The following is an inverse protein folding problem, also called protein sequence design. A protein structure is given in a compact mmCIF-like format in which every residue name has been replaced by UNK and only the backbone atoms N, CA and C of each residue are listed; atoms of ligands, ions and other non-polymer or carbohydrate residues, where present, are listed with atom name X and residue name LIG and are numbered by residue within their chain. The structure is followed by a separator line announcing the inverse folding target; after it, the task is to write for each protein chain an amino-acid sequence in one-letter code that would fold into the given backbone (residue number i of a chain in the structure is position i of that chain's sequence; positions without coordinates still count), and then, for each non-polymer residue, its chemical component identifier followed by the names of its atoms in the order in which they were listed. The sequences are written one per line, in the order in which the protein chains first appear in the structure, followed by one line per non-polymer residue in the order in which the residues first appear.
data_IF_483427248752
#
_entry.id   IF_483427248752
#
_cell.length_a   1.000
_cell.length_b   1.000
_cell.length_c   1.000
_cell.angle_alpha   90.00
_cell.angle_beta   90.00
_cell.angle_gamma   90.00
#
_symmetry.space_group_name_H-M   'P 1'
#
loop_
_entity.id
_entity.type
_entity.pdbx_description
1 polymer ?
#
# COMPACT_ATOMS: atom_id res chain seq x y z
N UNK A 1 5.28 15.02 -8.20
CA UNK A 1 4.72 13.46 -8.61
C UNK A 1 3.36 13.27 -8.48
N UNK A 2 2.57 12.86 -7.95
CA UNK A 2 1.01 12.21 -8.41
C UNK A 2 0.26 13.68 -8.59
N UNK A 3 0.28 14.05 -7.47
CA UNK A 3 -0.31 15.94 -7.37
C UNK A 3 0.20 16.92 -8.75
N UNK A 4 0.93 16.80 -9.36
CA UNK A 4 1.55 17.60 -10.23
C UNK A 4 1.47 16.86 -11.83
N UNK A 5 0.65 15.87 -12.15
CA UNK A 5 0.52 15.23 -13.11
C UNK A 5 0.72 13.60 -13.44
N UNK A 6 1.67 13.09 -12.78
CA UNK A 6 2.51 12.18 -13.22
C UNK A 6 1.39 10.69 -13.25
N UNK A 7 1.66 9.45 -14.28
CA UNK A 7 1.22 8.59 -14.03
C UNK A 7 2.49 7.48 -13.67
N UNK A 8 2.06 6.97 -11.95
CA UNK A 8 2.90 6.43 -11.30
C UNK A 8 2.38 4.87 -11.24
N UNK A 9 3.62 3.79 -11.66
CA UNK A 9 3.34 2.26 -11.46
C UNK A 9 4.06 1.67 -10.62
N UNK A 10 3.67 1.38 -9.66
CA UNK A 10 4.41 0.21 -8.38
C UNK A 10 4.20 -0.99 -8.80
N UNK A 11 5.41 -1.98 -9.37
CA UNK A 11 5.56 -2.87 -8.76
C UNK A 11 6.10 -3.18 -7.84
N UNK A 12 6.04 -5.08 -7.34
CA UNK A 12 6.30 -5.25 -6.25
C UNK A 12 6.44 -5.18 -5.14
N UNK A 13 4.58 -5.04 -4.78
CA UNK A 13 4.21 -4.33 -3.83
C UNK A 13 4.26 -4.78 -2.59
N UNK A 14 4.13 -6.54 -2.99
CA UNK A 14 4.51 -7.29 -1.51
C UNK A 14 6.00 -7.16 -1.02
N UNK A 15 6.54 -6.69 -1.95
CA UNK A 15 8.22 -6.37 -0.83
C UNK A 15 8.36 -5.20 -0.29
N UNK A 16 7.53 -4.46 -0.22
CA UNK A 16 7.26 -3.24 0.67
C UNK A 16 7.86 -3.27 1.44
N UNK A 17 7.83 -2.38 2.59
CA UNK A 17 8.78 -2.57 3.65
C UNK A 17 7.97 -1.54 4.58
N UNK A 18 7.76 -1.90 5.66
CA UNK A 18 7.24 -1.27 6.83
C UNK A 18 8.36 -1.62 8.26
N UNK A 19 8.20 0.05 8.91
CA UNK A 19 9.41 -0.11 9.99
C UNK A 19 8.27 -0.44 11.23
N UNK A 20 9.31 -0.98 12.07
CA UNK A 20 8.49 -1.03 13.52
C UNK A 20 8.56 -2.61 14.33
N UNK A 21 8.21 -3.13 15.27
CA UNK A 21 7.89 -4.07 15.51
C UNK A 21 6.85 -4.73 15.38
N UNK A 22 7.03 -6.35 15.05
CA UNK A 22 6.28 -7.44 14.26
C UNK A 22 4.73 -6.77 14.79
N UNK A 23 4.90 -7.36 16.00
CA UNK A 23 3.46 -7.50 16.76
C UNK A 23 2.80 -6.48 16.86
N UNK A 24 3.06 -5.17 17.03
CA UNK A 24 2.37 -4.05 16.86
C UNK A 24 1.86 -3.72 15.42
N UNK A 25 2.40 -3.84 14.19
CA UNK A 25 2.10 -3.71 12.94
C UNK A 25 1.31 -4.88 12.71
N UNK A 26 1.34 -5.92 13.17
CA UNK A 26 0.34 -6.83 12.62
C UNK A 26 -0.90 -6.53 13.82
N UNK A 27 -0.89 -6.41 15.14
CA UNK A 27 -2.13 -5.98 15.96
C UNK A 27 -2.90 -4.81 15.00
N UNK A 28 -1.90 -3.68 15.22
CA UNK A 28 -2.81 -2.84 14.40
C UNK A 28 -3.77 -2.73 12.49
N UNK A 29 -3.14 -3.72 11.73
CA UNK A 29 -3.44 -4.13 10.87
C UNK A 29 -5.04 -5.01 11.30
N UNK A 30 -4.75 -6.03 12.26
CA UNK A 30 -6.48 -6.76 11.92
C UNK A 30 -6.82 -5.68 12.49
N UNK A 31 -6.68 -4.96 14.03
CA UNK A 31 -7.75 -4.19 14.69
C UNK A 31 -8.40 -3.31 13.35
N UNK A 32 -7.66 -3.05 12.68
CA UNK A 32 -8.61 -1.92 11.33
C UNK A 32 -9.12 -3.11 10.45
N UNK A 33 -9.11 -3.96 9.74
CA UNK A 33 -9.52 -4.72 9.33
C UNK A 33 -10.94 -5.17 10.22
N UNK A 34 -11.00 -5.58 11.35
CA UNK A 34 -11.91 -5.64 12.16
C UNK A 34 -12.85 -4.47 12.61
N UNK A 35 -12.41 -3.25 12.47
CA UNK A 35 -13.70 -2.39 12.21
C UNK A 35 -14.40 -2.24 11.40
N UNK A 36 -15.79 -2.46 11.54
CA UNK A 36 -17.03 -2.75 11.04
C UNK A 36 -18.41 -2.04 11.70
N UNK A 37 -19.02 -0.76 10.95
CA UNK A 37 -19.77 -0.03 11.58
C UNK A 37 -21.13 -1.16 11.93
N UNK A 38 -21.26 -1.11 13.08
CA UNK A 38 -22.48 -1.93 13.79
C UNK A 38 -23.79 -1.99 13.26
N UNK A 39 -24.21 -0.73 12.48
CA UNK A 39 -25.38 -0.44 11.55
C UNK A 39 -25.15 -1.26 10.42
N UNK A 40 -24.37 -1.21 9.86
CA UNK A 40 -24.27 -1.64 8.15
C UNK A 40 -23.37 -2.07 7.70
N UNK A 41 -22.21 -3.07 8.30
CA UNK A 41 -21.06 -3.75 7.53
C UNK A 41 -20.66 -3.69 6.74
N UNK A 42 -21.78 -3.16 5.43
CA UNK A 42 -21.59 -3.00 3.90
C UNK A 42 -21.33 -1.35 3.64
N UNK A 43 -21.29 -0.23 4.69
CA UNK A 43 -21.34 0.99 4.40
C UNK A 43 -20.12 1.66 5.32
N UNK A 44 -19.59 0.75 5.88
CA UNK A 44 -18.79 1.03 6.90
C UNK A 44 -17.02 1.50 6.08
N UNK A 45 -15.99 1.62 7.14
CA UNK A 45 -14.68 1.66 6.44
C UNK A 45 -14.07 0.14 6.17
N UNK A 46 -13.98 0.00 4.66
CA UNK A 46 -13.40 -0.79 4.49
C UNK A 46 -11.64 -0.98 4.01
N UNK A 47 -10.81 -2.01 5.11
CA UNK A 47 -9.57 -1.80 4.81
C UNK A 47 -9.38 -3.53 4.05
N UNK A 48 -8.52 -3.20 2.70
CA UNK A 48 -7.90 -4.29 1.72
C UNK A 48 -7.10 -5.33 2.76
N UNK A 49 -6.95 -6.57 2.37
CA UNK A 49 -6.05 -7.29 2.64
C UNK A 49 -5.05 -7.64 1.93
N UNK A 50 -4.98 -7.12 0.30
CA UNK A 50 -4.07 -7.60 -0.60
C UNK A 50 -3.08 -6.39 -0.29
N UNK A 51 -2.17 -7.18 -0.72
CA UNK A 51 -0.56 -6.48 -0.64
C UNK A 51 -0.67 -4.94 -1.81
N UNK A 52 -0.97 -5.18 -2.60
CA UNK A 52 -1.05 -3.82 -3.93
C UNK A 52 -2.59 -3.24 -3.49
N UNK A 53 -3.53 -3.52 -3.01
CA UNK A 53 -4.74 -2.42 -2.50
C UNK A 53 -3.99 -1.71 -0.83
N UNK A 54 -3.64 -2.55 0.19
CA UNK A 54 -2.97 -2.02 1.57
C UNK A 54 -1.85 -0.90 0.82
N UNK A 55 -1.03 -0.62 0.05
CA UNK A 55 -0.28 0.04 -0.63
C UNK A 55 -0.74 1.26 -0.97
N UNK A 56 -1.89 1.37 -2.29
CA UNK A 56 -2.91 2.13 -2.49
C UNK A 56 -4.20 2.30 -1.85
N UNK A 57 -4.20 2.24 -0.82
CA UNK A 57 -5.10 2.80 0.74
C UNK A 57 -4.04 3.79 0.98
N UNK A 58 -3.07 3.12 1.60
CA UNK A 58 -2.01 4.34 1.73
C UNK A 58 -1.85 5.44 1.52
N UNK A 59 -1.46 5.15 -0.13
CA UNK A 59 -1.25 6.71 -0.73
C UNK A 59 -2.17 7.40 -1.16
N UNK A 60 -3.45 6.46 -1.14
CA UNK A 60 -5.16 7.60 -0.60
C UNK A 60 -5.08 8.30 0.40
N UNK A 61 -4.42 7.78 1.22
CA UNK A 61 -4.38 8.23 2.66
C UNK A 61 -3.59 9.58 2.78
N UNK A 62 -2.33 9.97 1.62
CA UNK A 62 -1.77 10.34 1.99
C UNK A 62 -1.83 12.06 0.85
N UNK A 63 -2.95 11.75 0.07
CA UNK A 63 -4.10 12.39 -0.72
C UNK A 63 -5.00 13.19 -0.35
N UNK A 64 -5.05 14.47 -0.97
CA UNK A 64 -6.69 14.98 -0.92
C UNK A 64 -7.84 14.59 -1.31
N UNK A 65 -7.93 13.11 -0.99
CA UNK A 65 -9.26 12.21 -1.52
C UNK A 65 -10.27 13.19 -2.19
N UNK A 66 -10.69 13.91 -1.01
CA UNK A 66 -12.38 14.27 -1.26
C UNK A 66 -12.27 15.47 -2.34
N UNK A 67 -10.74 16.05 -2.91
CA UNK A 67 -10.68 16.74 -3.78
C UNK A 67 -10.76 16.16 -5.32
N UNK A 68 -11.47 16.95 -6.22
CA UNK A 68 -11.27 16.28 -7.83
C UNK A 68 -9.82 15.93 -8.14
N UNK A 69 -8.97 17.35 -7.86
CA UNK A 69 -7.53 17.22 -7.95
C UNK A 69 -7.43 15.90 -7.35
N UNK A 70 -6.92 15.47 -6.16
CA UNK A 70 -6.61 14.46 -5.52
C UNK A 70 -7.06 12.91 -5.82
N UNK A 71 -8.48 13.23 -6.52
CA UNK A 71 -9.24 11.90 -7.13
C UNK A 71 -8.22 11.57 -8.48
N UNK A 72 -8.12 12.47 -9.37
CA UNK A 72 -7.57 12.43 -10.60
C UNK A 72 -6.17 11.50 -10.47
N UNK A 73 -5.66 12.54 -9.38
CA UNK A 73 -4.19 11.97 -8.70
C UNK A 73 -4.24 10.44 -8.33
N UNK A 74 -4.78 10.25 -8.00
CA UNK A 74 -5.39 8.32 -7.50
C UNK A 74 -5.68 7.92 -8.63
N UNK A 75 -6.06 8.44 -9.50
CA UNK A 75 -6.70 7.39 -10.72
C UNK A 75 -5.48 6.86 -11.42
N UNK A 76 -3.84 8.16 -11.30
CA UNK A 76 -2.56 7.88 -12.37
C UNK A 76 -2.29 7.08 -11.50
N UNK A 77 -2.60 6.33 -10.44
CA UNK A 77 -1.23 5.50 -9.31
C UNK A 77 -2.43 4.03 -9.73
N UNK A 78 -0.99 3.10 -10.42
CA UNK A 78 -1.85 1.99 -10.60
C UNK A 78 -0.14 0.81 -9.85
N UNK A 79 -0.75 -0.07 -8.64
CA UNK A 79 -0.47 -1.20 -8.38
C UNK A 79 0.04 -2.42 -8.22
N UNK A 80 0.96 -3.22 -8.66
CA UNK A 80 0.58 -4.40 -8.74
C UNK A 80 1.66 -5.42 -7.99
N UNK A 81 0.74 -6.41 -7.37
CA UNK A 81 1.86 -7.50 -7.11
C UNK A 81 2.48 -8.14 -7.81
N UNK A 82 3.48 -8.62 -7.76
CA UNK A 82 5.02 -8.85 -8.48
C UNK A 82 5.06 -7.61 -9.92
N UNK A 83 5.51 -8.37 -10.98
CA UNK A 83 5.93 -7.80 -11.83
C UNK A 83 4.98 -8.07 -12.79
N UNK A 84 3.61 -7.32 -14.09
CA UNK A 84 3.35 -8.07 -14.72
C UNK A 84 4.28 -7.57 -16.15
N UNK A 85 3.60 -9.34 -17.08
CA UNK A 85 4.24 -9.19 -18.03
C UNK A 85 4.69 -8.24 -18.87
N UNK A 86 3.84 -7.00 -19.26
CA UNK A 86 3.78 -5.90 -19.77
C UNK A 86 4.64 -4.61 -19.64
N UNK A 87 5.11 -5.42 -18.03
CA UNK A 87 6.69 -4.18 -17.69
C UNK A 87 7.70 -5.15 -17.04
N UNK A 88 7.71 -6.68 -17.74
CA UNK A 88 8.74 -7.53 -17.50
C UNK A 88 9.67 -6.93 -18.48
N UNK A 89 11.03 -6.34 -18.07
CA UNK A 89 12.04 -5.43 -19.43
C UNK A 89 12.09 -4.48 -19.29
N UNK A 90 10.83 -3.58 -18.61
CA UNK A 90 11.22 -2.45 -18.58
C UNK A 90 12.14 -1.72 -17.60
N UNK A 91 12.98 -0.89 -17.75
CA UNK A 91 13.81 -0.04 -16.51
C UNK A 91 12.85 0.05 -15.93
N UNK A 92 13.11 -0.24 -14.02
CA UNK A 92 12.80 0.05 -13.26
C UNK A 92 13.20 1.25 -12.44
N UNK A 93 12.73 1.85 -12.04
CA UNK A 93 13.57 3.32 -10.92
C UNK A 93 13.24 2.73 -9.38
N UNK A 94 14.51 2.77 -8.77
CA UNK A 94 14.18 2.71 -6.98
C UNK A 94 14.37 4.03 -6.56
N UNK A 95 13.63 4.19 -5.65
CA UNK A 95 13.25 5.60 -5.44
C UNK A 95 14.55 5.51 -3.87
N UNK A 96 15.70 6.23 -4.45
CA UNK A 96 16.89 6.25 -3.67
C UNK A 96 16.25 6.67 -2.07
N UNK A 97 15.72 7.70 -2.27
CA UNK A 97 14.62 8.91 -0.73
C UNK A 97 14.21 7.27 -0.19
N UNK A 98 13.49 5.75 -0.94
CA UNK A 98 12.96 5.22 0.19
C UNK A 98 13.25 4.08 0.10
N UNK A 99 15.05 3.95 -0.06
CA UNK A 99 16.14 2.78 0.55
C UNK A 99 16.00 2.57 1.59
N UNK A 100 16.12 1.17 2.09
CA UNK A 100 16.50 0.53 3.13
C UNK A 100 17.85 0.76 4.08
N UNK A 101 18.48 1.10 3.25
CA UNK A 101 19.95 1.88 4.00
C UNK A 101 19.90 3.32 4.53
N UNK A 102 18.47 3.68 4.15
CA UNK A 102 18.06 5.20 4.70
C UNK A 102 17.68 5.02 6.33
N UNK A 103 17.09 3.71 6.73
CA UNK A 103 16.60 2.92 8.04
C UNK A 103 17.74 3.17 9.44
N UNK A 104 17.22 3.80 10.26
CA UNK A 104 17.62 4.15 11.66
C UNK A 104 17.24 2.67 12.49
N UNK A 105 16.63 2.11 12.15
CA UNK A 105 16.48 0.60 13.05
C UNK A 105 16.17 -0.47 12.09
N UNK A 106 16.81 -1.59 12.57
CA UNK A 106 16.75 -3.03 11.47
C UNK A 106 15.44 -3.49 11.50
N UNK A 107 14.70 -3.40 12.28
CA UNK A 107 13.03 -3.90 12.72
C UNK A 107 12.36 -3.57 11.71
N UNK A 108 11.83 -4.61 10.74
CA UNK A 108 10.98 -4.41 9.85
C UNK A 108 10.29 -5.06 9.80
N UNK A 109 9.05 -5.29 8.75
CA UNK A 109 8.04 -6.40 8.07
C UNK A 109 7.67 -5.43 6.76
N UNK A 110 7.31 -7.13 6.15
CA UNK A 110 6.92 -6.91 4.47
C UNK A 110 5.41 -6.53 4.29
N UNK A 111 5.04 -5.91 3.21
CA UNK A 111 3.63 -5.72 2.79
C UNK A 111 3.28 -6.88 3.00
N UNK A 112 3.86 -7.71 1.85
CA UNK A 112 2.95 -9.14 1.45
C UNK A 112 2.88 -10.17 3.06
N UNK A 113 4.33 -10.12 4.38
CA UNK A 113 3.54 -10.85 5.40
C UNK A 113 2.23 -10.10 6.43
N UNK A 114 1.97 -9.04 5.57
CA UNK A 114 0.82 -8.49 6.14
C UNK A 114 -0.43 -8.86 5.85
N UNK A 115 -0.21 -8.60 4.82
CA UNK A 115 -1.41 -9.58 3.47
C UNK A 115 -1.57 -11.18 3.99
N UNK A 116 -0.68 -11.80 4.15
CA UNK A 116 -0.56 -13.38 3.98
C UNK A 116 -1.64 -12.94 5.69
N UNK A 117 -1.25 -12.65 6.88
CA UNK A 117 -1.22 -12.63 7.50
C UNK A 117 -3.36 -12.34 7.99
N UNK A 118 -3.30 -11.49 7.45
CA UNK A 118 -4.83 -10.56 7.34
C UNK A 118 -5.26 -11.72 6.41
N UNK A 119 -4.96 -13.19 5.73
CA UNK A 119 -5.86 -13.74 4.71
C UNK A 119 -5.89 -13.23 3.55
N UNK A 120 -4.93 -12.28 3.06
CA UNK A 120 -4.96 -11.36 1.59
C UNK A 120 -4.47 -12.53 0.76
N UNK A 121 -5.21 -12.95 -0.45
CA UNK A 121 -4.91 -14.02 -1.06
C UNK A 121 -4.20 -12.81 -2.51
N UNK A 122 -3.06 -13.38 -3.05
CA UNK A 122 -2.51 -12.85 -4.22
C UNK A 122 -2.85 -12.81 -5.50
#
# INVERSE_FOLDING_TARGET
MLLEGEEVVIVNAEKAIITGNREDIFAKYKQRTELRTRTNPRKGPFYPKRSDEIVRRTVRGMLPWKTDRGRKAFKRLKVYVGIPKEFEGRELETISEAHMSKLATPKYVTVGEVAKFLGGKF
#
